data_IF_119223928764
#
_entry.id   IF_119223928764
#
_cell.length_a   1.000
_cell.length_b   1.000
_cell.length_c   1.000
_cell.angle_alpha   90.00
_cell.angle_beta   90.00
_cell.angle_gamma   90.00
#
_symmetry.space_group_name_H-M   'P 1'
#
loop_
_entity.id
_entity.type
_entity.pdbx_description
1 polymer ?
#
# COMPACT_ATOMS: atom_id res chain seq x y z
N UNK A 1 -5.74 46.03 24.79
CA UNK A 1 -6.86 45.49 24.55
C UNK A 1 -6.85 44.49 23.31
N UNK A 2 -7.20 43.33 23.50
CA UNK A 2 -6.75 42.06 22.58
C UNK A 2 -7.69 41.34 21.78
N UNK A 3 -7.53 41.24 20.88
CA UNK A 3 -8.53 41.24 20.14
C UNK A 3 -8.39 39.19 19.91
N UNK A 4 -9.20 38.92 20.67
CA UNK A 4 -9.40 36.82 19.95
C UNK A 4 -10.08 36.72 19.05
N UNK A 5 -9.25 36.16 18.21
CA UNK A 5 -9.25 35.82 16.38
C UNK A 5 -9.94 34.01 17.15
N UNK A 6 -10.89 33.88 17.42
CA UNK A 6 -11.77 32.70 16.85
C UNK A 6 -11.65 32.04 15.20
N UNK A 7 -10.77 31.52 15.39
CA UNK A 7 -11.26 30.59 14.07
C UNK A 7 -12.31 29.12 14.02
N UNK A 8 -13.31 29.61 13.40
CA UNK A 8 -13.78 28.80 12.77
C UNK A 8 -13.55 27.60 12.14
N UNK A 9 -13.41 26.36 12.21
CA UNK A 9 -13.35 25.19 12.02
C UNK A 9 -14.47 24.85 11.01
N UNK A 10 -14.65 25.17 9.87
CA UNK A 10 -15.72 24.76 8.72
C UNK A 10 -16.23 23.37 8.69
N UNK A 11 -17.49 22.52 9.18
CA UNK A 11 -17.59 21.15 9.09
C UNK A 11 -17.58 20.97 7.57
N UNK A 12 -17.30 20.17 7.06
CA UNK A 12 -17.35 19.96 5.78
C UNK A 12 -18.62 18.82 5.70
N UNK A 13 -19.81 18.89 4.50
CA UNK A 13 -20.63 17.76 4.66
C UNK A 13 -20.32 16.37 3.88
N UNK A 14 -20.23 15.28 4.43
CA UNK A 14 -19.90 13.91 3.70
C UNK A 14 -21.33 13.87 3.19
N UNK A 15 -21.37 14.09 2.11
CA UNK A 15 -22.28 13.48 1.33
C UNK A 15 -22.42 12.17 0.20
N UNK A 16 -23.05 11.09 1.64
CA UNK A 16 -22.72 10.10 0.60
C UNK A 16 -23.45 9.31 0.13
N UNK A 17 -23.43 9.55 -1.70
CA UNK A 17 -23.78 9.20 -2.84
C UNK A 17 -23.64 7.95 -2.81
N UNK A 18 -24.92 7.18 -1.83
CA UNK A 18 -25.42 5.57 -2.33
C UNK A 18 -25.48 5.97 -4.07
N UNK A 19 -25.09 4.95 -4.91
CA UNK A 19 -25.47 4.75 -6.15
C UNK A 19 -25.41 2.61 -5.93
N UNK A 20 -26.38 2.57 -5.51
CA UNK A 20 -26.67 0.96 -6.59
C UNK A 20 -27.39 1.20 -7.84
N UNK A 21 -26.28 0.54 -8.63
CA UNK A 21 -26.55 -0.29 -9.69
C UNK A 21 -26.19 -1.10 -9.82
N UNK A 22 -26.79 -2.44 -9.91
CA UNK A 22 -26.29 -4.12 -10.46
C UNK A 22 -26.37 -3.78 -11.71
N UNK A 23 -25.17 -4.30 -12.25
CA UNK A 23 -24.92 -5.16 -13.98
C UNK A 23 -23.55 -5.96 -13.84
N UNK A 24 -23.97 -6.93 -12.97
CA UNK A 24 -23.25 -8.55 -13.51
C UNK A 24 -23.29 -8.75 -15.27
N UNK A 25 -21.71 -8.25 -15.08
CA UNK A 25 -21.63 -8.44 -16.80
C UNK A 25 -19.96 -9.36 -16.63
N UNK A 26 -20.60 -10.57 -16.96
CA UNK A 26 -19.76 -11.78 -16.81
C UNK A 26 -18.71 -11.78 -18.39
N UNK A 27 -17.64 -11.43 -17.72
CA UNK A 27 -16.55 -10.93 -18.99
C UNK A 27 -15.90 -12.03 -19.27
N UNK A 28 -16.71 -12.58 -20.02
CA UNK A 28 -15.73 -13.89 -21.08
C UNK A 28 -14.38 -13.66 -21.14
N UNK A 29 -13.48 -14.02 -20.60
CA UNK A 29 -12.17 -14.58 -20.30
C UNK A 29 -11.54 -15.61 -21.51
N UNK A 30 -11.53 -14.49 -23.21
CA UNK A 30 -11.03 -14.90 -24.20
C UNK A 30 -9.43 -15.28 -23.85
N UNK A 31 -8.98 -16.39 -23.06
CA UNK A 31 -7.63 -16.76 -23.49
C UNK A 31 -7.39 -17.30 -24.46
N UNK A 32 -6.45 -16.59 -25.17
CA UNK A 32 -5.76 -16.82 -26.56
C UNK A 32 -4.10 -17.67 -26.02
N UNK A 33 -4.36 -18.91 -25.97
CA UNK A 33 -3.19 -19.40 -25.58
C UNK A 33 -2.56 -20.34 -27.06
N UNK A 34 -1.67 -19.50 -27.41
CA UNK A 34 -0.58 -19.86 -28.68
C UNK A 34 0.91 -20.74 -28.00
N UNK A 35 0.93 -21.71 -28.49
CA UNK A 35 1.74 -22.77 -28.31
C UNK A 35 3.04 -22.32 -28.88
N UNK A 36 4.18 -22.32 -27.73
CA UNK A 36 5.70 -23.20 -28.17
C UNK A 36 6.65 -22.86 -27.62
N UNK A 37 7.21 -23.36 -26.85
CA UNK A 37 8.89 -22.86 -26.43
C UNK A 37 10.08 -23.42 -27.11
N UNK A 38 10.61 -22.29 -27.71
CA UNK A 38 12.11 -22.91 -28.22
C UNK A 38 13.30 -22.41 -27.02
N UNK A 39 13.84 -23.44 -26.62
CA UNK A 39 14.62 -23.50 -25.80
C UNK A 39 16.03 -22.12 -26.30
N UNK A 40 16.35 -20.77 -26.39
CA UNK A 40 17.41 -20.19 -26.08
C UNK A 40 17.99 -19.84 -25.08
N UNK A 41 18.61 -20.92 -24.03
CA UNK A 41 19.98 -20.04 -23.22
C UNK A 41 20.82 -18.89 -23.93
N UNK A 42 20.09 -17.43 -23.45
CA UNK A 42 20.81 -16.75 -23.72
C UNK A 42 20.49 -15.23 -22.23
N UNK A 43 21.56 -15.00 -21.59
CA UNK A 43 21.91 -14.27 -20.71
C UNK A 43 21.36 -12.79 -20.56
N UNK A 44 20.46 -12.56 -20.00
CA UNK A 44 20.24 -11.01 -19.76
C UNK A 44 19.37 -10.81 -18.46
N UNK A 45 20.35 -10.69 -17.30
CA UNK A 45 20.00 -9.48 -16.19
C UNK A 45 18.96 -8.08 -16.99
N UNK A 46 17.64 -8.27 -16.33
CA UNK A 46 17.06 -7.81 -16.29
C UNK A 46 15.92 -7.75 -14.99
N UNK A 47 16.43 -7.68 -14.16
CA UNK A 47 15.93 -7.81 -12.86
C UNK A 47 14.70 -6.44 -12.79
N UNK A 48 13.64 -6.36 -13.63
CA UNK A 48 12.60 -5.04 -13.78
C UNK A 48 11.70 -4.67 -12.15
N UNK A 49 12.21 -4.05 -11.31
CA UNK A 49 11.94 -3.05 -9.87
C UNK A 49 10.05 -3.27 -10.61
N UNK A 50 9.26 -4.12 -10.26
CA UNK A 50 7.69 -4.12 -10.12
C UNK A 50 7.65 -3.32 -8.93
N UNK A 51 7.86 -2.11 -8.89
CA UNK A 51 7.26 -1.26 -7.82
C UNK A 51 6.04 -1.43 -7.97
N UNK A 52 5.43 -2.54 -6.69
CA UNK A 52 4.38 -2.83 -5.85
C UNK A 52 3.42 -1.34 -5.30
N UNK A 53 2.93 -0.74 -5.99
CA UNK A 53 2.36 0.49 -5.74
C UNK A 53 1.13 -0.14 -4.76
N UNK A 54 1.24 -0.60 -3.89
CA UNK A 54 0.99 -0.91 -2.51
C UNK A 54 0.08 0.37 -1.93
N UNK A 55 -1.57 0.52 -2.16
CA UNK A 55 -2.24 0.99 -1.27
C UNK A 55 -2.41 0.59 0.03
N UNK A 56 -0.75 1.42 0.88
CA UNK A 56 -0.93 1.43 1.90
C UNK A 56 -2.27 1.90 2.67
N UNK A 57 -3.44 1.44 3.20
CA UNK A 57 -4.24 1.80 4.07
C UNK A 57 -3.28 1.62 5.48
N UNK A 58 -2.87 3.05 5.17
CA UNK A 58 -2.21 4.10 6.44
C UNK A 58 -3.21 3.73 7.68
N UNK A 59 -3.76 2.59 8.29
CA UNK A 59 -3.72 2.97 9.34
C UNK A 59 -3.13 2.58 10.62
N UNK A 60 -2.13 3.58 11.00
CA UNK A 60 -1.49 3.64 11.87
C UNK A 60 -2.12 2.71 13.60
N UNK A 61 -1.23 1.63 13.74
CA UNK A 61 -1.54 0.94 14.94
C UNK A 61 -1.55 2.15 15.65
N UNK A 62 -2.88 2.52 16.16
CA UNK A 62 -2.69 3.05 17.00
C UNK A 62 -2.76 2.70 17.90
N UNK A 63 -1.33 3.10 19.28
CA UNK A 63 -2.00 2.39 20.55
C UNK A 63 -2.19 2.86 21.14
N UNK A 64 -3.24 1.86 22.02
CA UNK A 64 -4.50 1.77 23.13
C UNK A 64 -4.86 2.86 23.79
N UNK A 65 -5.94 4.17 23.48
CA UNK A 65 -5.68 5.30 23.86
C UNK A 65 -5.72 5.22 25.68
N UNK A 66 -4.06 5.87 26.03
CA UNK A 66 -4.25 6.12 27.78
C UNK A 66 -5.21 6.81 27.98
N UNK A 67 -6.35 5.64 29.27
CA UNK A 67 -6.98 6.39 30.14
C UNK A 67 -6.43 6.93 30.57
N UNK A 68 -6.27 8.30 30.68
CA UNK A 68 -6.12 8.89 32.06
C UNK A 68 -6.38 8.32 33.04
N UNK A 69 -6.43 8.02 34.33
CA UNK A 69 -7.04 7.65 35.46
C UNK A 69 -6.93 9.10 36.34
N UNK A 70 -7.71 9.72 36.72
CA UNK A 70 -7.29 11.00 37.65
C UNK A 70 -7.40 10.30 38.99
N UNK A 71 -6.35 10.40 39.65
CA UNK A 71 -6.44 10.08 41.18
C UNK A 71 -6.87 10.91 41.66
N UNK A 72 -7.62 10.76 42.19
CA UNK A 72 -8.39 11.53 43.63
C UNK A 72 -7.95 10.72 44.45
N UNK A 73 -6.61 11.61 45.43
CA UNK A 73 -6.20 11.39 46.54
C UNK A 73 -7.37 11.31 47.85
N UNK A 74 -7.79 10.34 48.51
CA UNK A 74 -7.73 10.21 49.81
C UNK A 74 -7.02 9.30 50.77
N UNK A 75 -6.96 10.03 51.52
CA UNK A 75 -5.83 9.31 52.48
C UNK A 75 -6.74 8.81 53.64
N UNK A 76 -6.65 7.47 53.98
CA UNK A 76 -6.40 7.24 55.69
C UNK A 76 -5.62 6.38 55.89
N UNK A 77 -5.07 6.21 57.20
CA UNK A 77 -4.04 5.83 57.94
C UNK A 77 -4.76 4.33 58.33
N UNK A 78 -3.35 3.19 58.78
CA UNK A 78 -3.59 2.58 59.48
C UNK A 78 -2.35 1.61 59.64
N UNK A 79 -1.50 1.12 60.61
CA UNK A 79 -0.74 0.65 61.68
C UNK A 79 -0.22 -0.31 61.06
N UNK A 80 1.70 -0.18 61.06
CA UNK A 80 2.67 -1.39 61.59
C UNK A 80 2.12 -2.76 61.87
N UNK A 81 3.13 -3.41 60.87
CA UNK A 81 4.12 -4.38 61.92
C UNK A 81 5.12 -4.50 60.70
N UNK A 82 6.08 -4.73 61.98
CA UNK A 82 7.59 -5.08 61.40
C UNK A 82 8.11 -6.70 61.21
N UNK A 83 8.62 -7.40 60.16
CA UNK A 83 9.29 -8.09 60.06
C UNK A 83 10.82 -8.16 59.09
N UNK A 84 11.46 -7.61 59.93
CA UNK A 84 13.24 -7.98 59.22
C UNK A 84 13.54 -9.13 58.72
N UNK A 85 13.85 -9.15 57.31
CA UNK A 85 14.27 -10.11 56.69
C UNK A 85 15.15 -9.54 55.81
N UNK A 86 16.11 -9.91 56.10
CA UNK A 86 17.76 -9.84 55.51
C UNK A 86 17.99 -10.42 54.43
N UNK A 87 17.75 -10.20 53.36
CA UNK A 87 18.18 -10.58 52.09
C UNK A 87 19.18 -9.54 51.47
N UNK A 88 20.40 -10.45 51.34
CA UNK A 88 21.24 -9.46 50.33
C UNK A 88 20.91 -8.66 49.15
N UNK A 89 20.58 -7.63 49.25
CA UNK A 89 20.31 -6.58 48.33
C UNK A 89 21.74 -6.72 46.94
N UNK A 90 21.62 -7.45 46.35
CA UNK A 90 22.32 -6.59 45.06
C UNK A 90 22.04 -5.39 45.02
N UNK A 91 22.55 -4.04 44.34
CA UNK A 91 22.00 -3.10 43.88
C UNK A 91 21.23 -3.47 42.29
N UNK A 92 20.39 -3.31 42.20
CA UNK A 92 19.55 -3.16 41.31
C UNK A 92 19.73 -2.11 40.82
N UNK A 93 20.53 -1.67 40.05
CA UNK A 93 21.00 -0.57 39.08
C UNK A 93 19.33 0.17 38.45
N UNK A 94 18.69 1.18 39.11
CA UNK A 94 17.50 1.53 39.02
C UNK A 94 17.59 1.90 37.79
N UNK A 95 16.83 1.17 36.19
CA UNK A 95 17.16 1.18 35.34
C UNK A 95 15.89 2.77 35.13
N UNK A 96 16.15 4.03 34.58
CA UNK A 96 15.22 4.94 34.67
C UNK A 96 14.00 4.51 33.72
N UNK A 97 12.86 5.16 34.50
CA UNK A 97 11.78 5.11 33.72
C UNK A 97 11.24 5.45 32.39
N UNK A 98 12.48 6.39 32.02
CA UNK A 98 12.61 6.53 30.79
C UNK A 98 12.69 5.76 29.66
N UNK A 99 14.06 5.13 29.96
CA UNK A 99 14.93 3.36 29.58
C UNK A 99 14.04 2.74 29.01
N UNK A 100 13.21 2.12 29.99
CA UNK A 100 12.28 0.89 29.95
C UNK A 100 11.05 1.84 29.01
N UNK A 101 10.96 2.70 29.08
CA UNK A 101 9.48 3.00 28.08
C UNK A 101 10.32 2.97 26.30
N UNK A 102 11.47 3.71 26.45
CA UNK A 102 12.38 3.37 25.18
C UNK A 102 12.36 2.11 24.79
N UNK A 103 12.85 1.38 25.44
CA UNK A 103 13.10 -0.56 25.12
C UNK A 103 11.93 -0.78 25.01
N UNK A 104 10.63 -1.00 25.60
CA UNK A 104 9.42 -1.33 25.53
C UNK A 104 8.56 -0.80 23.64
N UNK A 105 9.11 0.42 23.56
CA UNK A 105 8.11 1.14 22.04
C UNK A 105 9.48 0.17 21.12
N UNK A 106 10.30 0.30 21.39
CA UNK A 106 11.29 -0.59 20.19
C UNK A 106 11.10 -1.74 19.64
N UNK A 107 10.63 -2.57 21.38
CA UNK A 107 10.27 -4.11 21.07
C UNK A 107 8.92 -4.06 20.08
N UNK A 108 8.32 -3.18 21.03
CA UNK A 108 6.90 -2.83 20.20
C UNK A 108 6.79 -2.75 18.65
N UNK A 109 7.58 -1.84 17.96
CA UNK A 109 8.14 -1.39 16.80
C UNK A 109 8.29 -2.70 15.51
N UNK A 110 8.95 -3.25 16.53
CA UNK A 110 9.75 -4.53 15.58
C UNK A 110 9.05 -5.68 15.74
N UNK A 111 8.10 -5.98 16.54
CA UNK A 111 7.25 -7.22 16.84
C UNK A 111 5.86 -6.73 15.52
N UNK A 112 5.80 -5.23 15.47
CA UNK A 112 4.64 -4.69 14.48
C UNK A 112 5.00 -4.94 13.02
N UNK A 113 6.32 -4.81 13.06
CA UNK A 113 7.01 -4.66 11.66
C UNK A 113 7.05 -6.21 11.23
N UNK A 114 7.78 -6.93 11.73
CA UNK A 114 7.17 -8.76 11.59
C UNK A 114 5.86 -9.17 11.07
N UNK A 115 5.02 -8.82 12.05
CA UNK A 115 3.49 -8.76 12.02
C UNK A 115 2.88 -8.38 10.52
N UNK A 116 3.65 -6.93 10.12
CA UNK A 116 2.86 -6.70 8.91
C UNK A 116 3.57 -7.12 7.65
N UNK A 117 4.67 -7.93 7.47
CA UNK A 117 5.54 -8.51 6.59
C UNK A 117 4.72 -9.85 6.47
N UNK A 118 4.48 -10.55 7.46
CA UNK A 118 4.26 -11.73 7.64
C UNK A 118 2.07 -11.66 7.27
N UNK A 119 1.54 -10.58 7.55
CA UNK A 119 0.17 -10.77 7.27
C UNK A 119 0.27 -10.34 5.62
N UNK A 120 1.39 -9.13 5.27
CA UNK A 120 1.15 -8.70 3.73
C UNK A 120 1.44 -10.29 2.80
N UNK A 121 2.15 -11.14 2.99
CA UNK A 121 2.76 -12.33 2.57
C UNK A 121 1.66 -13.57 2.13
N UNK A 122 0.72 -13.65 3.44
CA UNK A 122 -0.22 -14.16 3.89
C UNK A 122 -0.96 -13.98 2.84
N UNK A 123 -1.85 -12.54 3.07
CA UNK A 123 -2.81 -11.89 2.00
C UNK A 123 -2.28 -12.24 0.62
N UNK A 124 -0.95 -12.07 0.10
CA UNK A 124 -0.41 -11.77 -1.08
C UNK A 124 -0.99 -13.29 -1.57
N UNK A 125 -0.45 -14.60 -0.74
CA UNK A 125 -0.79 -15.82 -0.91
C UNK A 125 -1.79 -15.68 -1.15
N UNK A 126 -2.86 -15.84 -0.59
CA UNK A 126 -4.59 -16.08 -0.72
C UNK A 126 -5.19 -14.99 -1.54
N UNK A 127 -4.30 -14.50 -1.51
CA UNK A 127 -5.07 -13.32 -3.22
C UNK A 127 -4.32 -14.20 -4.65
N UNK A 128 -3.44 -14.69 -4.75
CA UNK A 128 -3.18 -15.12 -6.14
C UNK A 128 -3.73 -16.89 -6.06
N UNK A 129 -3.98 -17.66 -4.74
CA UNK A 129 -5.48 -18.63 -4.73
C UNK A 129 -6.18 -18.28 -5.39
N UNK A 130 -6.66 -17.27 -5.26
CA UNK A 130 -8.32 -17.39 -5.69
C UNK A 130 -8.17 -16.65 -7.00
N UNK A 131 -7.13 -15.70 -7.47
CA UNK A 131 -6.95 -15.18 -8.68
C UNK A 131 -6.73 -16.86 -9.32
N UNK A 132 -6.07 -17.92 -9.12
CA UNK A 132 -5.59 -18.61 -10.05
C UNK A 132 -6.84 -19.57 -9.86
N UNK A 133 -7.34 -19.84 -8.43
CA UNK A 133 -8.49 -20.89 -8.49
C UNK A 133 -9.81 -20.32 -9.69
N UNK A 134 -9.92 -18.54 -9.90
CA UNK A 134 -11.15 -17.79 -10.97
C UNK A 134 -10.77 -18.81 -12.13
N UNK A 135 -9.42 -18.15 -12.32
CA UNK A 135 -8.67 -18.27 -13.88
C UNK A 135 -8.68 -19.80 -14.00
N UNK A 136 -8.43 -20.62 -13.67
CA UNK A 136 -8.40 -22.00 -13.69
C UNK A 136 -9.68 -22.81 -13.79
N UNK A 137 -10.64 -22.21 -13.11
CA UNK A 137 -11.96 -22.95 -12.71
C UNK A 137 -13.00 -22.39 -14.09
N UNK A 138 -12.52 -21.32 -14.86
CA UNK A 138 -13.23 -21.11 -15.95
C UNK A 138 -13.07 -21.88 -16.99
N UNK A 139 -11.62 -22.18 -17.01
CA UNK A 139 -10.87 -22.38 -18.25
C UNK A 139 -12.00 -24.25 -18.40
N UNK A 140 -11.93 -24.79 -17.39
CA UNK A 140 -12.23 -26.33 -16.97
C UNK A 140 -13.95 -26.16 -17.90
N UNK A 141 -14.37 -25.12 -17.59
CA UNK A 141 -16.10 -25.86 -18.17
C UNK A 141 -15.96 -25.27 -19.79
N UNK A 142 -14.86 -24.17 -20.22
CA UNK A 142 -15.08 -23.95 -21.68
C UNK A 142 -14.68 -25.04 -22.30
N UNK A 143 -13.86 -26.06 -21.98
CA UNK A 143 -12.54 -27.06 -22.42
C UNK A 143 -13.54 -28.24 -23.31
N UNK A 144 -14.77 -28.56 -21.95
CA UNK A 144 -15.93 -29.53 -22.62
C UNK A 144 -16.33 -29.39 -23.97
N UNK A 145 -17.09 -27.60 -23.89
CA UNK A 145 -17.51 -27.12 -24.39
C UNK A 145 -17.14 -26.90 -25.92
N UNK A 146 -15.89 -26.86 -26.14
CA UNK A 146 -15.53 -26.62 -26.91
C UNK A 146 -14.67 -28.03 -28.08
N UNK A 147 -15.03 -29.20 -26.58
CA UNK A 147 -14.75 -30.26 -27.36
C UNK A 147 -16.11 -30.80 -27.89
N UNK A 148 -16.94 -30.67 -27.43
CA UNK A 148 -18.28 -31.11 -28.14
C UNK A 148 -18.69 -30.07 -29.14
N UNK A 149 -17.98 -29.08 -29.36
CA UNK A 149 -18.06 -28.18 -30.56
C UNK A 149 -16.95 -28.93 -31.84
N UNK A 150 -16.33 -29.02 -31.30
CA UNK A 150 -14.87 -29.64 -32.71
C UNK A 150 -15.48 -30.92 -32.70
N UNK A 151 -16.32 -31.51 -32.20
CA UNK A 151 -17.00 -33.21 -32.38
C UNK A 151 -17.99 -32.45 -33.53
N UNK A 152 -18.84 -31.87 -33.05
CA UNK A 152 -20.13 -31.25 -33.79
C UNK A 152 -19.25 -30.93 -35.61
N UNK A 153 -18.19 -30.07 -35.33
CA UNK A 153 -18.00 -29.58 -36.66
C UNK A 153 -17.22 -30.15 -37.40
N UNK A 154 -16.65 -32.20 -36.88
CA UNK A 154 -16.13 -32.88 -37.73
C UNK A 154 -17.24 -33.30 -38.68
N UNK A 155 -18.59 -33.16 -38.07
CA UNK A 155 -20.07 -34.20 -38.72
C UNK A 155 -20.65 -32.66 -39.88
N UNK A 156 -20.09 -31.35 -39.77
CA UNK A 156 -21.05 -30.63 -40.81
C UNK A 156 -20.13 -30.49 -42.02
N UNK A 157 -20.74 -30.38 -43.49
CA UNK A 157 -20.22 -30.33 -44.61
C UNK A 157 -19.47 -29.45 -44.29
N UNK A 158 -18.22 -29.59 -45.55
CA UNK A 158 -16.81 -28.71 -45.81
C UNK A 158 -16.98 -27.11 -46.31
N UNK A 159 -18.23 -26.79 -46.80
CA UNK A 159 -18.81 -25.68 -47.19
C UNK A 159 -19.48 -24.92 -46.02
N UNK A 160 -19.88 -25.33 -45.15
CA UNK A 160 -20.64 -25.06 -43.95
C UNK A 160 -19.29 -24.37 -43.13
N UNK A 161 -18.41 -25.20 -42.96
CA UNK A 161 -17.29 -24.78 -42.54
C UNK A 161 -16.29 -23.29 -42.49
N UNK A 162 -16.61 -23.35 -44.10
CA UNK A 162 -15.81 -21.91 -44.45
C UNK A 162 -16.53 -20.69 -43.97
N UNK A 163 -17.92 -20.83 -44.46
CA UNK A 163 -18.87 -19.78 -43.71
C UNK A 163 -19.00 -19.46 -42.08
N UNK A 164 -18.54 -20.71 -41.34
CA UNK A 164 -18.53 -20.42 -39.96
C UNK A 164 -16.61 -20.18 -39.23
N UNK A 165 -15.92 -20.37 -39.84
CA UNK A 165 -14.75 -19.69 -39.72
C UNK A 165 -14.33 -18.50 -40.53
N UNK A 166 -15.16 -17.75 -41.66
CA UNK A 166 -15.53 -16.19 -41.67
C UNK A 166 -16.14 -15.38 -40.79
N UNK A 167 -16.88 -15.92 -40.23
CA UNK A 167 -17.88 -15.82 -38.77
C UNK A 167 -16.90 -15.39 -38.06
N UNK A 168 -16.19 -16.18 -37.23
CA UNK A 168 -15.65 -16.14 -36.74
C UNK A 168 -14.18 -15.43 -36.26
N UNK A 169 -13.57 -15.27 -37.60
CA UNK A 169 -12.81 -14.23 -38.32
C UNK A 169 -13.05 -13.38 -37.69
N UNK A 170 -14.14 -12.48 -38.54
CA UNK A 170 -14.88 -11.27 -38.08
C UNK A 170 -15.38 -11.09 -37.26
N UNK A 171 -15.55 -11.88 -36.25
CA UNK A 171 -15.71 -11.71 -34.53
C UNK A 171 -14.47 -11.54 -33.63
N UNK A 172 -13.09 -12.31 -33.95
CA UNK A 172 -11.98 -12.29 -33.79
C UNK A 172 -11.23 -10.48 -34.25
N UNK A 173 -11.66 -10.29 -35.21
CA UNK A 173 -11.02 -9.37 -35.72
C UNK A 173 -12.19 -7.83 -34.88
N UNK A 174 -13.04 -8.28 -34.68
CA UNK A 174 -13.81 -6.95 -33.83
C UNK A 174 -13.57 -7.00 -32.56
N UNK A 175 -12.70 -8.07 -31.83
CA UNK A 175 -13.09 -7.98 -30.25
C UNK A 175 -11.31 -8.23 -30.52
N UNK A 176 -10.52 -8.09 -31.14
CA UNK A 176 -9.19 -7.12 -31.08
C UNK A 176 -8.86 -5.94 -30.94
N UNK A 177 -9.74 -4.85 -32.51
CA UNK A 177 -9.97 -3.59 -32.18
C UNK A 177 -10.67 -3.23 -30.98
N UNK A 178 -11.66 -3.61 -30.27
CA UNK A 178 -11.96 -4.01 -29.06
C UNK A 178 -10.98 -3.33 -28.44
N UNK A 179 -10.17 -4.80 -27.43
CA UNK A 179 -9.31 -4.15 -27.00
C UNK A 179 -8.18 -3.96 -27.39
N UNK A 180 -7.27 -3.41 -28.49
CA UNK A 180 -6.57 -2.57 -28.92
C UNK A 180 -7.06 -1.04 -28.37
N UNK A 181 -8.05 -1.14 -28.70
CA UNK A 181 -8.41 0.51 -28.31
C UNK A 181 -8.57 0.56 -26.92
N UNK A 182 -8.95 -0.31 -25.92
CA UNK A 182 -8.65 -0.36 -24.23
C UNK A 182 -7.41 -0.06 -23.95
N UNK A 183 -6.19 -0.81 -24.79
CA UNK A 183 -5.01 -0.69 -24.34
C UNK A 183 -4.29 0.52 -24.95
N UNK A 184 -4.38 1.41 -25.57
CA UNK A 184 -4.49 2.62 -25.87
C UNK A 184 -4.75 3.70 -25.00
N UNK A 185 -6.19 3.78 -24.46
CA UNK A 185 -6.64 4.65 -23.58
C UNK A 185 -5.83 3.67 -22.12
N UNK A 186 -5.66 2.72 -21.67
CA UNK A 186 -4.74 2.56 -20.51
C UNK A 186 -3.23 3.00 -20.57
N UNK A 187 -2.77 3.52 -21.72
CA UNK A 187 -0.91 3.43 -22.09
C UNK A 187 -1.42 5.30 -21.99
N UNK A 188 -2.50 5.71 -22.56
CA UNK A 188 -2.76 7.43 -22.71
C UNK A 188 -3.09 7.36 -20.47
N UNK A 189 -3.71 7.08 -19.89
CA UNK A 189 -3.64 7.12 -18.66
C UNK A 189 -2.37 6.82 -17.68
N UNK A 190 -1.61 6.11 -18.13
CA UNK A 190 -0.31 5.64 -17.66
C UNK A 190 0.82 6.97 -17.97
N UNK A 191 0.69 7.27 -19.36
CA UNK A 191 1.43 8.44 -19.80
C UNK A 191 1.23 9.39 -18.74
N UNK A 192 -0.39 9.90 -18.90
CA UNK A 192 -0.61 11.34 -17.70
C UNK A 192 0.24 11.09 -16.44
N UNK A 193 -0.20 10.04 -15.74
CA UNK A 193 0.18 9.03 -14.09
C UNK A 193 2.06 9.95 -14.51
N UNK A 194 2.45 9.48 -15.01
CA UNK A 194 3.85 9.49 -15.34
C UNK A 194 4.02 10.79 -15.25
N UNK A 195 3.75 11.71 -16.18
CA UNK A 195 4.03 13.26 -16.48
C UNK A 195 3.08 14.08 -15.64
N UNK A 196 3.00 13.91 -14.34
CA UNK A 196 2.21 14.20 -13.08
C UNK A 196 2.84 13.77 -12.25
N UNK A 197 3.45 12.83 -11.87
CA UNK A 197 4.53 12.14 -11.35
C UNK A 197 5.79 13.02 -11.55
N UNK A 198 6.14 13.06 -12.85
CA UNK A 198 7.31 14.05 -13.27
C UNK A 198 7.46 15.33 -12.11
N UNK A 199 5.66 16.01 -12.91
CA UNK A 199 5.81 17.37 -12.25
C UNK A 199 5.74 17.74 -10.62
N UNK A 200 5.28 16.52 -9.61
CA UNK A 200 5.28 16.62 -8.47
C UNK A 200 6.40 16.35 -7.89
N UNK A 201 7.60 15.48 -8.95
CA UNK A 201 9.09 15.43 -7.95
C UNK A 201 9.71 16.80 -8.77
N UNK A 202 9.41 17.59 -9.64
CA UNK A 202 10.08 18.83 -9.58
C UNK A 202 9.94 19.97 -8.73
N UNK A 203 8.24 20.15 -8.47
CA UNK A 203 7.74 20.78 -7.47
C UNK A 203 8.68 20.98 -6.05
N UNK A 204 8.51 19.42 -5.45
CA UNK A 204 9.16 18.60 -4.26
C UNK A 204 10.57 18.96 -4.31
N UNK A 205 11.68 18.86 -5.59
CA UNK A 205 12.98 19.61 -5.45
C UNK A 205 12.83 21.01 -5.21
N UNK A 206 12.26 21.81 -5.96
CA UNK A 206 12.44 23.37 -5.61
C UNK A 206 12.26 23.44 -4.36
N UNK A 207 11.04 23.18 -3.88
CA UNK A 207 10.52 22.87 -2.20
C UNK A 207 12.06 22.56 -1.33
N UNK A 208 12.29 21.16 -1.75
CA UNK A 208 13.27 20.64 -0.75
C UNK A 208 14.34 22.02 -0.95
N UNK A 209 14.89 22.58 -2.29
CA UNK A 209 16.35 23.45 -2.04
C UNK A 209 15.44 24.62 -1.46
N UNK A 210 14.54 24.98 -1.89
CA UNK A 210 14.14 26.31 -0.51
C UNK A 210 14.31 25.99 0.62
N UNK A 211 13.57 24.61 0.67
CA UNK A 211 13.92 24.51 2.99
C UNK A 211 15.76 24.35 3.02
N UNK A 212 16.93 23.77 1.82
CA UNK A 212 17.98 23.93 2.44
C UNK A 212 18.81 25.23 2.25
N UNK A 213 18.26 26.26 1.77
CA UNK A 213 18.34 27.76 1.77
C UNK A 213 18.28 27.98 2.84
N UNK A 214 16.92 27.64 3.45
CA UNK A 214 16.19 28.00 4.87
C UNK A 214 17.31 27.69 6.01
N UNK A 215 17.27 26.31 5.91
CA UNK A 215 18.41 25.90 7.40
C UNK A 215 20.11 26.71 7.03
N UNK A 216 20.56 26.49 5.56
CA UNK A 216 21.53 27.13 6.07
C UNK A 216 21.88 29.14 6.38
N UNK A 217 20.27 29.76 5.83
CA UNK A 217 20.37 30.85 6.65
C UNK A 217 20.41 30.93 8.24
N UNK A 218 19.34 30.03 8.51
CA UNK A 218 19.55 29.36 10.18
C UNK A 218 20.59 29.12 10.65
N UNK A 219 21.66 28.12 9.95
CA UNK A 219 22.79 27.89 10.48
C UNK A 219 24.05 29.44 10.88
N UNK A 220 23.38 29.92 9.61
CA UNK A 220 24.17 31.29 9.87
C UNK A 220 23.85 32.36 10.64
N UNK A 221 22.38 32.49 10.91
CA UNK A 221 22.03 33.14 11.95
C UNK A 221 22.66 32.83 13.42
N UNK A 222 22.43 31.31 13.60
CA UNK A 222 23.18 30.86 14.63
C UNK A 222 25.00 30.63 15.09
N UNK A 223 25.43 31.07 13.84
CA UNK A 223 26.87 31.43 14.41
C UNK A 223 27.14 32.35 14.30
N UNK A 224 26.23 33.50 13.99
CA UNK A 224 26.33 35.21 14.41
C UNK A 224 26.20 35.38 15.54
N UNK A 225 24.91 34.74 15.95
CA UNK A 225 24.84 34.96 17.57
C UNK A 225 26.38 34.25 18.40
N UNK A 226 26.61 33.09 18.53
CA UNK A 226 27.70 32.49 18.95
C UNK A 226 29.04 33.49 18.82
N UNK A 227 29.45 33.92 17.52
CA UNK A 227 30.75 34.79 17.75
C UNK A 227 30.34 36.48 18.56
N UNK A 228 29.12 37.11 18.50
CA UNK A 228 28.68 37.56 19.55
C UNK A 228 28.81 37.78 20.92
N UNK A 229 28.50 36.61 21.53
CA UNK A 229 28.55 35.61 22.84
C UNK A 229 30.66 36.02 23.48
N UNK A 230 31.22 34.97 22.19
CA UNK A 230 32.87 35.34 22.06
C UNK A 230 33.39 36.51 22.02
N UNK A 231 32.72 37.41 21.21
CA UNK A 231 33.58 38.80 21.49
C UNK A 231 32.83 40.00 22.51
N UNK A 232 31.90 39.43 22.98
CA UNK A 232 31.30 40.21 24.49
C UNK A 232 32.41 39.86 25.37
N UNK A 233 33.27 38.21 25.69
CA UNK A 233 33.59 38.14 26.85
C UNK A 233 35.24 38.01 27.00
N UNK A 234 35.69 38.58 25.30
CA UNK A 234 37.50 39.22 25.55
C UNK A 234 37.48 40.81 25.79
#
# INVERSE_FOLDING_TARGET
MAAAARLLIGSLPTSRTSIFTSSSSTSLASTSSSSAPTLTDDDSKAQEDVELTTFNVNNPCQPPPRRSSSIYSSSSSSSSSSLSSSTSSSPARGMNIDTRQRLADEIWRELCRHLKIRAAVAACSLGAAVTFGTLFGATLKTEKQKLDDYNKFQETPSVEKIAILEEHKSLLMKEKATLEKKLADFQKVVREREAEKRRLEIEWQRRSEEWFRYDQEQQRKVAKRRSGDEAAKG
#
